data_IF_501468742713
#
_entry.id   IF_501468742713
#
_cell.length_a   1.000
_cell.length_b   1.000
_cell.length_c   1.000
_cell.angle_alpha   90.00
_cell.angle_beta   90.00
_cell.angle_gamma   90.00
#
_symmetry.space_group_name_H-M   'P 1'
#
loop_
_entity.id
_entity.type
_entity.pdbx_description
1 polymer ?
#
# COMPACT_ATOMS: atom_id res chain seq x y z
N UNK A 1 -2.15 22.62 14.63
CA UNK A 1 -2.81 21.59 15.21
C UNK A 1 -1.60 20.46 15.26
N UNK A 2 -0.58 19.65 15.84
CA UNK A 2 0.29 18.29 15.67
C UNK A 2 -0.07 17.78 14.46
N UNK A 3 0.60 17.01 13.55
CA UNK A 3 0.76 16.80 11.92
C UNK A 3 1.38 15.75 11.87
N UNK A 4 1.24 14.59 11.56
CA UNK A 4 2.40 13.34 11.28
C UNK A 4 2.14 12.91 9.97
N UNK A 5 2.91 12.29 8.93
CA UNK A 5 3.02 11.61 8.29
C UNK A 5 2.93 10.32 7.78
N UNK A 6 1.99 9.83 6.84
CA UNK A 6 1.26 8.51 7.16
C UNK A 6 1.34 7.72 5.81
N UNK A 7 2.35 6.77 5.93
CA UNK A 7 2.60 6.19 4.93
C UNK A 7 1.49 4.81 4.48
N UNK A 8 0.82 5.14 3.02
CA UNK A 8 -0.55 3.89 2.83
C UNK A 8 0.18 3.23 2.24
N UNK A 9 -0.40 1.49 2.78
CA UNK A 9 -0.46 0.44 1.63
C UNK A 9 -1.90 0.20 0.83
N UNK A 10 -2.01 0.16 -0.33
CA UNK A 10 -2.93 -0.43 -0.97
C UNK A 10 -2.95 -1.98 -1.94
N UNK A 11 -3.73 -2.50 -1.70
CA UNK A 11 -3.89 -3.17 -2.81
C UNK A 11 -3.77 -2.99 -4.15
N UNK A 12 -4.37 -2.34 -4.51
CA UNK A 12 -4.42 -1.75 -6.31
C UNK A 12 -3.04 -2.34 -6.56
N UNK A 13 -3.31 -2.34 -8.20
CA UNK A 13 -2.12 -2.61 -8.68
C UNK A 13 -1.26 -1.43 -9.31
N UNK A 14 -1.85 -0.22 -9.84
CA UNK A 14 -1.30 0.83 -10.30
C UNK A 14 -0.61 1.48 -9.30
N UNK A 15 -0.93 2.11 -8.18
CA UNK A 15 -0.36 2.42 -6.90
C UNK A 15 -0.71 2.00 -5.72
N UNK A 16 -0.13 0.99 -5.58
CA UNK A 16 -0.16 0.27 -4.36
C UNK A 16 0.58 1.23 -3.15
N UNK A 17 1.43 2.00 -3.24
CA UNK A 17 2.39 2.80 -2.16
C UNK A 17 1.75 4.58 -2.58
N UNK A 18 1.45 5.33 -1.23
CA UNK A 18 1.66 6.11 -1.52
C UNK A 18 1.90 7.01 0.12
N UNK A 19 2.13 8.05 0.55
CA UNK A 19 2.30 8.51 1.63
C UNK A 19 1.60 10.28 1.51
N UNK A 20 1.05 10.55 2.93
CA UNK A 20 0.45 11.80 3.05
C UNK A 20 0.84 12.51 4.54
N UNK A 21 0.04 13.72 4.48
CA UNK A 21 -0.04 14.23 5.52
C UNK A 21 -1.22 14.20 6.54
N UNK A 22 -1.22 13.57 7.45
CA UNK A 22 -2.45 14.03 8.64
C UNK A 22 -2.79 15.06 10.02
N UNK A 23 -3.66 15.53 9.94
CA UNK A 23 -3.90 16.17 11.49
C UNK A 23 -4.44 15.78 12.71
N UNK A 24 -3.46 15.09 13.42
CA UNK A 24 -3.33 14.39 14.61
C UNK A 24 -4.84 15.70 15.64
N UNK A 25 -5.65 14.57 16.10
CA UNK A 25 -6.87 15.00 16.71
C UNK A 25 -7.94 15.38 15.69
N UNK A 26 -7.60 15.34 14.64
CA UNK A 26 -9.08 15.60 13.39
C UNK A 26 -8.85 14.42 12.70
N UNK A 27 -8.15 13.75 11.71
CA UNK A 27 -7.99 13.23 10.83
C UNK A 27 -7.81 11.39 11.68
N UNK A 28 -6.66 11.58 12.48
CA UNK A 28 -6.14 10.42 13.23
C UNK A 28 -6.22 10.76 14.45
N UNK A 29 -7.03 10.05 15.26
CA UNK A 29 -7.33 9.93 16.66
C UNK A 29 -5.67 10.06 17.51
N UNK A 30 -5.62 10.71 17.84
CA UNK A 30 -4.42 11.10 19.50
C UNK A 30 -4.14 9.71 20.12
N UNK A 31 -5.25 8.99 20.33
CA UNK A 31 -4.86 7.49 21.17
C UNK A 31 -3.92 6.66 20.06
N UNK A 32 -4.91 6.73 18.94
CA UNK A 32 -3.95 5.61 17.89
C UNK A 32 -2.77 6.32 17.10
N UNK A 33 -2.18 7.56 16.83
CA UNK A 33 -1.53 8.29 16.81
C UNK A 33 -0.50 8.05 17.88
N UNK A 34 -0.62 7.60 19.19
CA UNK A 34 0.37 7.46 20.31
C UNK A 34 0.89 5.92 20.62
N UNK A 35 -0.36 5.09 20.09
CA UNK A 35 -0.14 3.76 20.15
C UNK A 35 0.80 3.68 18.84
N UNK A 36 0.92 3.79 17.89
CA UNK A 36 0.94 3.05 16.57
C UNK A 36 2.21 3.60 15.96
N UNK A 37 2.74 5.16 16.25
CA UNK A 37 3.76 6.22 15.72
C UNK A 37 4.81 5.63 15.72
N UNK A 38 6.15 5.45 14.97
CA UNK A 38 7.11 4.47 14.87
C UNK A 38 8.54 6.13 15.67
N UNK A 39 8.98 5.49 15.63
CA UNK A 39 10.68 6.25 16.10
C UNK A 39 10.50 8.15 15.54
N UNK A 40 10.09 8.22 14.53
CA UNK A 40 9.75 9.29 13.55
C UNK A 40 8.55 9.78 13.74
N UNK A 41 7.81 9.44 14.20
CA UNK A 41 6.48 9.99 14.74
C UNK A 41 5.27 9.64 13.39
N UNK A 42 5.89 8.52 12.22
CA UNK A 42 5.28 8.14 11.29
C UNK A 42 3.90 6.94 11.86
N UNK A 43 2.80 7.33 10.79
CA UNK A 43 1.85 6.01 10.66
C UNK A 43 2.22 5.35 9.50
N UNK A 44 1.04 4.04 9.92
CA UNK A 44 1.14 3.23 8.84
C UNK A 44 -0.17 2.57 8.59
N UNK A 45 -0.83 2.63 7.42
CA UNK A 45 -2.34 2.31 7.15
C UNK A 45 -2.54 1.25 5.65
N UNK A 46 -2.62 0.42 6.39
CA UNK A 46 -3.30 -0.70 5.59
C UNK A 46 -4.87 -0.45 4.57
N UNK A 47 -4.70 -0.55 3.62
CA UNK A 47 -6.09 -0.28 2.80
C UNK A 47 -6.54 -1.68 1.95
N UNK A 48 -7.52 -2.03 2.23
CA UNK A 48 -7.73 -3.79 1.78
C UNK A 48 -9.26 -3.62 1.37
N UNK A 49 -9.99 -4.50 0.72
CA UNK A 49 -11.48 -5.14 0.45
C UNK A 49 -11.73 -5.79 1.00
N UNK A 50 -12.81 -5.73 2.44
CA UNK A 50 -13.20 -7.06 2.68
C UNK A 50 -15.17 -6.14 2.21
N UNK A 51 -15.59 -7.66 2.06
CA UNK A 51 -16.64 -7.85 1.55
C UNK A 51 -17.21 -6.61 1.04
N UNK A 52 -16.31 -6.84 -0.15
CA UNK A 52 -16.91 -5.42 -1.40
C UNK A 52 -16.57 -3.92 -1.06
N UNK A 53 -16.11 -3.97 0.21
CA UNK A 53 -16.00 -2.29 0.35
C UNK A 53 -14.40 -2.47 0.65
N UNK A 54 -13.80 -0.93 0.34
CA UNK A 54 -12.84 -0.07 0.94
C UNK A 54 -12.60 -0.06 2.28
N UNK A 55 -11.62 -0.94 3.37
CA UNK A 55 -11.65 -0.84 4.79
C UNK A 55 -10.48 -0.02 4.64
N UNK A 56 -9.94 0.76 5.59
CA UNK A 56 -8.15 1.20 6.48
C UNK A 56 -8.27 1.01 7.75
N UNK A 57 -6.80 0.60 7.51
CA UNK A 57 -6.47 -0.03 9.34
C UNK A 57 -5.33 0.74 9.64
N UNK A 58 -5.01 1.61 10.71
CA UNK A 58 -3.76 1.78 11.05
C UNK A 58 -3.00 0.56 11.22
N UNK A 59 -1.65 0.09 11.34
CA UNK A 59 -1.00 -1.03 12.06
C UNK A 59 0.28 -0.24 12.55
N UNK A 60 1.09 -1.34 13.31
CA UNK A 60 2.44 -0.58 13.69
C UNK A 60 3.54 -0.86 11.94
N UNK A 61 4.51 -0.49 12.19
CA UNK A 61 5.63 -0.42 10.80
C UNK A 61 5.61 -1.86 10.23
N UNK A 62 6.08 -3.11 10.88
CA UNK A 62 6.46 -4.54 11.17
C UNK A 62 5.40 -4.68 10.09
N UNK A 63 4.35 -4.43 10.66
CA UNK A 63 2.67 -5.28 10.28
C UNK A 63 2.90 -4.96 8.22
N UNK A 64 2.69 -3.41 8.29
CA UNK A 64 3.22 -2.61 7.22
C UNK A 64 4.21 -3.02 5.76
N UNK A 65 5.80 -3.51 6.77
CA UNK A 65 6.50 -3.86 6.10
C UNK A 65 6.41 -5.31 5.22
N UNK A 66 5.79 -6.20 6.17
CA UNK A 66 5.01 -7.60 6.08
C UNK A 66 4.19 -7.52 4.60
N UNK A 67 2.92 -6.64 4.79
CA UNK A 67 1.86 -6.75 3.53
C UNK A 67 2.67 -5.93 2.77
N UNK A 68 3.79 -5.02 2.66
CA UNK A 68 4.05 -4.58 1.10
C UNK A 68 5.13 -5.40 0.72
N UNK A 69 5.74 -6.12 1.35
CA UNK A 69 6.74 -7.25 0.83
C UNK A 69 5.97 -8.29 0.64
N UNK A 70 4.68 -8.73 0.64
CA UNK A 70 3.76 -9.60 -0.10
C UNK A 70 3.02 -9.11 -1.26
N UNK A 71 3.30 -7.37 -1.11
CA UNK A 71 2.20 -7.05 -2.79
C UNK A 71 3.33 -6.57 -3.55
N UNK A 72 4.96 -6.64 -3.31
CA UNK A 72 6.20 -6.54 -4.24
C UNK A 72 5.77 -7.81 -4.90
N UNK A 73 6.00 -8.83 -4.16
CA UNK A 73 6.37 -10.34 -5.18
C UNK A 73 5.21 -10.70 -5.17
N UNK A 74 3.76 -10.43 -5.66
CA UNK A 74 2.52 -10.74 -6.30
C UNK A 74 2.40 -9.54 -7.30
N UNK A 75 3.29 -8.26 -7.40
CA UNK A 75 3.34 -7.73 -8.33
C UNK A 75 4.77 -8.33 -9.61
N UNK A 76 5.93 -8.46 -8.90
CA UNK A 76 6.68 -9.05 -9.57
C UNK A 76 5.98 -10.55 -10.40
N UNK A 77 5.30 -11.23 -9.73
CA UNK A 77 4.75 -12.73 -10.73
C UNK A 77 3.95 -12.31 -11.65
N UNK A 78 2.65 -11.27 -11.21
CA UNK A 78 1.99 -10.29 -12.70
C UNK A 78 2.46 -10.63 -13.57
N UNK A 79 4.14 -9.54 -13.23
CA UNK A 79 4.51 -8.73 -14.62
C UNK A 79 5.73 -10.12 -15.40
N UNK A 80 6.05 -10.83 -14.34
CA UNK A 80 7.01 -11.95 -14.96
C UNK A 80 5.86 -13.28 -15.89
N UNK A 81 4.64 -13.15 -15.75
CA UNK A 81 3.26 -14.13 -15.95
C UNK A 81 3.05 -13.14 -17.83
N UNK A 82 3.64 -12.37 -18.46
CA UNK A 82 3.24 -11.37 -19.56
C UNK A 82 3.68 -12.46 -20.32
N UNK A 83 2.68 -13.13 -21.60
CA UNK A 83 3.18 -13.96 -22.38
C UNK A 83 4.09 -13.27 -23.67
N UNK A 84 5.00 -13.84 -23.93
CA UNK A 84 6.20 -13.61 -25.23
C UNK A 84 4.84 -12.94 -26.30
N UNK A 85 5.04 -12.06 -26.64
CA UNK A 85 4.30 -11.79 -28.12
C UNK A 85 5.01 -13.07 -29.26
N UNK A 86 4.09 -13.01 -29.42
CA UNK A 86 4.15 -14.68 -30.58
C UNK A 86 5.05 -13.72 -31.96
N UNK A 87 6.18 -14.19 -32.66
CA UNK A 87 6.64 -13.48 -33.77
C UNK A 87 5.90 -13.02 -34.81
N UNK A 88 6.27 -11.57 -35.27
CA UNK A 88 5.11 -11.57 -36.77
C UNK A 88 5.32 -12.80 -37.49
N UNK A 89 4.44 -13.32 -38.10
CA UNK A 89 3.91 -14.28 -39.01
C UNK A 89 4.62 -13.62 -40.13
N UNK A 90 5.70 -13.81 -40.70
CA UNK A 90 6.58 -13.37 -41.81
C UNK A 90 5.64 -14.43 -43.15
N UNK A 91 4.11 -13.95 -43.34
CA UNK A 91 3.73 -15.08 -44.66
C UNK A 91 4.19 -13.62 -45.52
N UNK A 92 4.83 -14.16 -46.16
CA UNK A 92 5.61 -14.23 -47.35
C UNK A 92 4.60 -14.62 -48.26
N UNK A 93 3.94 -14.40 -49.05
CA UNK A 93 3.41 -14.43 -50.84
C UNK A 93 2.41 -13.45 -51.61
#
# INVERSE_FOLDING_TARGET
MPSCRVHILSSSADRPYSSTTFTIGEQVKQEDYDRFKDDQGDLYVLVYVDEGKMQSRVVARDAWDRAKTAIDRHREALTSQQPMKPPPDGSSS
#
